data_IF_796793540482
#
_entry.id   IF_796793540482
#
_cell.length_a   1.000
_cell.length_b   1.000
_cell.length_c   1.000
_cell.angle_alpha   90.00
_cell.angle_beta   90.00
_cell.angle_gamma   90.00
#
_symmetry.space_group_name_H-M   'P 1'
#
loop_
_entity.id
_entity.type
_entity.pdbx_description
1 polymer ?
#
# COMPACT_ATOMS: atom_id res chain seq x y z
N UNK A 1 3.96 7.74 -23.33
CA UNK A 1 3.20 6.56 -23.48
C UNK A 1 2.28 6.34 -22.49
N UNK A 2 0.88 5.13 -22.42
CA UNK A 2 -0.13 5.62 -21.38
C UNK A 2 0.50 4.70 -20.32
N UNK A 3 0.18 4.62 -19.70
CA UNK A 3 0.56 3.83 -17.70
C UNK A 3 0.16 2.42 -18.20
N UNK A 4 0.60 1.21 -18.24
CA UNK A 4 0.23 0.03 -18.75
C UNK A 4 -0.39 -0.19 -16.88
N UNK A 5 -2.05 -0.54 -17.03
CA UNK A 5 -2.90 -1.23 -16.30
C UNK A 5 -2.43 -2.81 -15.63
N UNK A 6 -2.18 -2.66 -14.13
CA UNK A 6 -1.69 -3.75 -13.53
C UNK A 6 -2.96 -4.33 -12.59
N UNK A 7 -2.78 -5.25 -12.89
CA UNK A 7 -3.79 -6.06 -11.87
C UNK A 7 -3.07 -6.93 -10.82
N UNK A 8 -3.27 -6.82 -9.36
CA UNK A 8 -2.43 -6.23 -8.33
C UNK A 8 -3.09 -6.97 -7.13
N UNK A 9 -2.29 -8.50 -7.15
CA UNK A 9 -2.74 -9.28 -5.85
C UNK A 9 -1.59 -8.85 -4.79
N UNK A 10 -2.26 -8.20 -3.80
CA UNK A 10 -2.14 -7.54 -2.38
C UNK A 10 -2.40 -8.31 -1.82
N UNK A 11 -0.74 -8.61 -1.21
CA UNK A 11 -0.72 -10.11 -0.16
C UNK A 11 0.24 -9.01 1.11
N UNK A 12 0.18 -9.91 2.25
CA UNK A 12 0.72 -9.32 3.88
C UNK A 12 1.88 -10.28 4.10
N UNK A 13 2.64 -9.75 4.49
CA UNK A 13 4.24 -10.45 4.79
C UNK A 13 3.94 -10.34 6.43
N UNK A 14 4.00 -11.42 7.41
CA UNK A 14 3.87 -11.59 8.54
C UNK A 14 5.40 -11.78 9.38
N UNK A 15 5.56 -11.39 10.10
CA UNK A 15 6.90 -11.37 11.02
C UNK A 15 6.31 -12.41 11.92
N UNK A 16 4.62 -12.48 12.07
CA UNK A 16 4.59 -13.10 13.38
C UNK A 16 3.70 -14.64 12.57
N UNK A 17 3.55 -16.03 13.25
CA UNK A 17 3.24 -17.16 12.59
C UNK A 17 1.34 -17.33 12.50
N UNK A 18 0.75 -16.25 13.92
CA UNK A 18 -0.42 -16.23 14.04
C UNK A 18 -1.23 -15.39 12.65
N UNK A 19 -0.49 -14.62 12.20
CA UNK A 19 -1.00 -13.62 11.22
C UNK A 19 -0.88 -13.25 9.77
N UNK A 20 -1.62 -13.58 8.44
CA UNK A 20 -0.45 -12.66 7.16
C UNK A 20 -0.60 -13.49 6.62
N UNK A 21 -0.39 -13.77 5.28
CA UNK A 21 -0.67 -14.31 3.92
C UNK A 21 0.63 -15.39 4.19
N UNK A 22 1.73 -14.70 4.01
CA UNK A 22 3.01 -15.63 3.73
C UNK A 22 3.93 -15.09 4.94
N UNK A 23 4.64 -16.18 5.57
CA UNK A 23 5.90 -15.48 7.11
C UNK A 23 7.47 -15.48 5.93
N UNK A 24 7.44 -15.67 5.15
CA UNK A 24 8.67 -15.46 4.41
C UNK A 24 8.67 -14.70 2.47
N UNK A 25 9.58 -13.97 2.20
CA UNK A 25 10.24 -13.85 0.81
C UNK A 25 10.18 -14.74 0.37
N UNK A 26 10.49 -16.07 0.26
CA UNK A 26 10.87 -17.25 -0.40
C UNK A 26 9.18 -18.13 -0.21
N UNK A 27 8.45 -18.15 0.89
CA UNK A 27 6.82 -18.80 0.68
C UNK A 27 6.17 -17.94 -0.75
N UNK A 28 5.92 -16.69 -0.53
CA UNK A 28 5.56 -15.64 -1.46
C UNK A 28 6.30 -16.10 -3.29
N UNK A 29 7.59 -16.08 -3.39
CA UNK A 29 8.62 -16.66 -4.69
C UNK A 29 7.73 -18.16 -4.78
N UNK A 30 7.50 -18.93 -4.15
CA UNK A 30 7.25 -20.12 -4.44
C UNK A 30 5.41 -20.47 -4.71
N UNK A 31 4.35 -19.53 -4.20
CA UNK A 31 3.45 -19.34 -4.90
C UNK A 31 3.19 -18.44 -6.39
N UNK A 32 4.34 -17.79 -6.88
CA UNK A 32 3.91 -16.66 -7.83
C UNK A 32 3.52 -17.23 -9.03
N UNK A 33 3.24 -19.12 -8.92
CA UNK A 33 2.15 -19.84 -9.98
C UNK A 33 0.68 -19.49 -9.85
N UNK A 34 0.31 -19.79 -8.83
CA UNK A 34 -0.68 -19.61 -7.65
C UNK A 34 -1.07 -18.08 -8.60
N UNK A 35 -0.41 -16.97 -7.78
CA UNK A 35 -1.14 -16.07 -8.46
C UNK A 35 -0.89 -15.52 -9.86
N UNK A 36 -0.03 -15.64 -10.24
CA UNK A 36 0.41 -15.44 -11.87
C UNK A 36 -1.47 -16.29 -12.70
N UNK A 37 -1.93 -17.51 -11.94
CA UNK A 37 -3.02 -18.44 -12.69
C UNK A 37 -4.09 -17.31 -12.38
N UNK A 38 -4.15 -16.92 -11.48
CA UNK A 38 -5.87 -15.61 -11.52
C UNK A 38 -5.55 -14.70 -12.48
N UNK A 39 -4.20 -14.53 -12.97
CA UNK A 39 -4.29 -13.56 -14.01
C UNK A 39 -3.79 -12.30 -13.48
N UNK A 40 -3.09 -11.96 -12.14
CA UNK A 40 -2.50 -11.10 -11.54
C UNK A 40 -0.96 -10.47 -12.36
N UNK A 41 -0.53 -9.32 -12.78
CA UNK A 41 0.23 -8.69 -13.08
C UNK A 41 1.65 -8.30 -12.29
N UNK A 42 1.06 -8.17 -10.75
CA UNK A 42 2.06 -7.53 -9.98
C UNK A 42 1.53 -7.92 -8.86
N UNK A 43 2.49 -8.13 -7.82
CA UNK A 43 2.34 -8.52 -6.13
C UNK A 43 2.74 -7.26 -5.35
N UNK A 44 1.53 -6.59 -4.20
CA UNK A 44 2.10 -5.72 -3.58
C UNK A 44 2.27 -6.31 -2.12
N UNK A 45 3.29 -5.95 -1.53
CA UNK A 45 3.02 -7.07 -0.09
C UNK A 45 3.28 -5.26 1.01
N UNK A 46 3.28 -5.33 2.16
CA UNK A 46 3.83 -4.56 3.26
C UNK A 46 5.03 -4.27 3.41
N UNK A 47 5.65 -3.49 3.42
CA UNK A 47 7.20 -3.24 3.47
C UNK A 47 7.84 -4.32 4.34
N UNK A 48 9.01 -4.38 3.58
CA UNK A 48 9.94 -5.75 3.77
C UNK A 48 11.14 -5.26 4.43
N UNK A 49 11.11 -4.32 4.88
CA UNK A 49 12.36 -3.77 5.30
C UNK A 49 12.81 -4.06 7.09
N UNK A 50 13.94 -3.76 7.12
CA UNK A 50 14.18 -4.22 8.66
C UNK A 50 13.11 -3.53 9.91
N UNK A 51 12.20 -3.96 10.49
CA UNK A 51 11.63 -3.46 11.45
C UNK A 51 11.49 -3.34 12.64
N UNK A 52 11.33 -2.62 13.57
CA UNK A 52 11.13 -2.94 15.00
C UNK A 52 9.31 -3.03 15.43
N UNK A 53 8.69 -3.41 14.79
CA UNK A 53 7.57 -4.09 15.01
C UNK A 53 7.56 -5.57 14.68
N UNK A 54 6.71 -6.66 15.29
CA UNK A 54 6.42 -7.76 15.07
C UNK A 54 5.41 -8.11 14.14
N UNK A 55 4.62 -7.42 13.55
CA UNK A 55 3.45 -7.62 13.11
C UNK A 55 3.92 -6.70 11.28
N UNK A 56 3.24 -6.00 10.94
CA UNK A 56 3.03 -5.33 9.51
C UNK A 56 4.29 -4.99 8.97
N UNK A 57 5.84 -4.22 9.41
CA UNK A 57 6.61 -3.51 9.26
C UNK A 57 6.88 -2.20 8.99
N UNK A 58 5.94 -1.22 9.16
CA UNK A 58 6.12 0.03 9.24
C UNK A 58 6.68 0.52 9.96
N UNK A 59 6.72 0.07 11.03
CA UNK A 59 8.21 1.00 12.40
C UNK A 59 9.98 0.62 11.65
N UNK A 60 10.24 1.09 10.53
CA UNK A 60 11.55 0.31 9.59
C UNK A 60 12.46 1.32 10.62
N UNK A 61 13.52 0.43 10.97
CA UNK A 61 14.58 0.66 11.80
C UNK A 61 15.65 0.67 10.65
N UNK A 62 15.65 0.03 9.27
CA UNK A 62 16.38 0.53 8.40
C UNK A 62 16.19 0.47 7.31
N UNK A 63 16.20 1.34 5.82
CA UNK A 63 15.25 1.22 5.06
C UNK A 63 16.04 0.31 3.79
N UNK A 64 17.66 0.02 4.10
CA UNK A 64 18.73 -0.52 3.49
C UNK A 64 18.63 -2.41 3.29
N UNK A 65 17.78 -2.69 4.18
CA UNK A 65 18.03 -4.32 4.35
C UNK A 65 16.83 -4.64 4.88
N UNK A 66 16.64 -6.17 4.24
CA UNK A 66 14.78 -7.07 4.07
C UNK A 66 15.40 -7.46 5.81
N UNK A 67 13.90 -7.17 6.42
CA UNK A 67 13.60 -7.74 7.56
C UNK A 67 14.25 -9.43 7.61
N UNK A 68 15.03 -9.48 8.48
CA UNK A 68 15.68 -10.43 8.86
C UNK A 68 14.47 -11.81 9.13
N UNK A 69 13.35 -11.66 9.57
CA UNK A 69 12.29 -12.37 9.85
C UNK A 69 11.89 -12.63 8.30
N UNK A 70 11.44 -12.30 7.54
CA UNK A 70 11.17 -12.57 6.39
C UNK A 70 12.28 -13.34 5.49
N UNK A 71 13.22 -12.90 5.43
CA UNK A 71 13.96 -13.60 4.70
C UNK A 71 15.89 -12.57 4.42
N UNK A 72 16.68 -12.77 3.11
CA UNK A 72 17.10 -12.16 2.99
C UNK A 72 17.46 -11.68 2.13
N UNK A 73 18.44 -10.19 1.27
CA UNK A 73 18.55 -9.84 0.64
C UNK A 73 18.41 -10.83 -1.10
N UNK A 74 19.17 -11.53 -0.62
CA UNK A 74 19.28 -12.29 -1.40
C UNK A 74 17.86 -13.40 -1.96
N UNK A 75 17.01 -13.47 -1.22
CA UNK A 75 15.50 -13.70 -1.14
C UNK A 75 15.25 -13.07 -1.91
N UNK A 76 15.18 -11.51 -1.53
CA UNK A 76 14.53 -10.83 -2.60
C UNK A 76 15.15 -10.43 -3.70
N UNK A 77 16.08 -10.53 -3.90
CA UNK A 77 16.69 -10.74 -5.19
C UNK A 77 16.44 -11.72 -6.29
N UNK A 78 16.08 -12.67 -5.47
CA UNK A 78 15.50 -13.85 -6.25
C UNK A 78 13.94 -13.84 -6.51
N UNK A 79 13.27 -13.66 -5.66
CA UNK A 79 11.73 -13.33 -5.72
C UNK A 79 11.90 -12.11 -7.10
N UNK A 80 12.81 -11.18 -7.30
CA UNK A 80 12.34 -10.15 -8.50
C UNK A 80 12.53 -11.02 -9.65
N UNK A 81 13.47 -12.01 -9.42
CA UNK A 81 14.46 -12.47 -10.88
C UNK A 81 12.78 -13.76 -11.58
N UNK A 82 12.35 -14.44 -10.07
CA UNK A 82 11.02 -15.31 -10.66
C UNK A 82 10.02 -14.62 -11.03
N UNK A 83 9.56 -13.36 -10.19
CA UNK A 83 8.69 -12.28 -11.08
C UNK A 83 8.97 -11.72 -12.50
N UNK A 84 10.02 -11.71 -12.29
CA UNK A 84 11.10 -10.88 -14.31
C UNK A 84 10.00 -12.32 -15.28
N UNK A 85 10.67 -13.88 -14.72
CA UNK A 85 10.68 -14.42 -15.83
C UNK A 85 9.04 -14.78 -16.17
N UNK A 86 8.27 -14.35 -15.14
CA UNK A 86 6.64 -14.55 -15.77
C UNK A 86 5.78 -12.68 -16.12
N UNK A 87 6.56 -11.80 -16.38
CA UNK A 87 6.69 -10.80 -16.90
C UNK A 87 5.70 -10.14 -15.32
N UNK A 88 5.96 -10.48 -14.39
CA UNK A 88 4.90 -9.49 -13.11
C UNK A 88 5.60 -8.40 -12.64
N UNK A 89 5.07 -7.64 -11.90
CA UNK A 89 6.35 -6.38 -10.99
C UNK A 89 6.00 -6.93 -9.83
N UNK A 90 6.80 -6.34 -9.04
CA UNK A 90 6.67 -6.14 -7.63
C UNK A 90 6.36 -4.42 -7.41
N UNK A 91 5.55 -4.47 -6.35
CA UNK A 91 4.86 -3.29 -5.99
C UNK A 91 5.70 -3.11 -4.49
N UNK A 92 6.59 -2.64 -4.04
CA UNK A 92 7.36 -2.03 -3.04
C UNK A 92 6.50 -1.13 -2.11
N UNK A 93 6.12 -1.50 -0.94
CA UNK A 93 5.55 -0.58 -0.31
C UNK A 93 6.83 -0.06 0.83
N UNK A 94 6.61 1.38 1.22
CA UNK A 94 7.60 2.30 1.30
C UNK A 94 6.82 3.52 1.96
N UNK A 95 7.39 3.45 3.46
CA UNK A 95 6.91 4.71 4.37
C UNK A 95 8.27 5.96 4.11
N UNK A 96 7.98 6.95 3.40
CA UNK A 96 8.45 8.17 3.12
C UNK A 96 8.76 9.23 3.72
N UNK A 97 8.01 9.19 4.55
CA UNK A 97 7.71 10.08 6.07
C UNK A 97 7.91 9.92 7.05
N UNK A 98 8.18 8.77 7.79
CA UNK A 98 8.59 8.34 8.77
C UNK A 98 9.44 6.97 9.14
N UNK A 99 9.46 6.76 10.35
CA UNK A 99 10.86 5.47 10.48
C UNK A 99 10.46 5.19 11.97
N UNK A 100 10.95 4.51 12.47
CA UNK A 100 10.68 3.66 13.98
C UNK A 100 11.90 4.97 14.57
N UNK A 101 11.67 5.10 15.78
CA UNK A 101 12.18 5.97 17.00
C UNK A 101 13.56 4.86 17.50
N UNK A 102 13.49 3.96 16.77
CA UNK A 102 14.58 2.61 17.20
C UNK A 102 15.71 2.81 15.73
N UNK A 103 15.49 3.50 14.80
CA UNK A 103 16.64 3.54 13.43
C UNK A 103 17.47 4.04 13.98
N UNK A 104 18.79 3.89 13.34
CA UNK A 104 19.94 4.61 13.36
C UNK A 104 19.73 5.86 13.01
N UNK A 105 18.83 6.83 12.02
CA UNK A 105 18.42 7.97 12.29
C UNK A 105 18.06 8.77 12.94
N UNK A 106 17.19 8.31 14.08
CA UNK A 106 16.72 8.78 15.57
C UNK A 106 17.71 8.60 16.46
N UNK A 107 18.52 7.98 16.70
CA UNK A 107 19.48 7.43 17.60
C UNK A 107 20.38 8.91 17.09
N UNK A 108 20.79 8.83 15.84
CA UNK A 108 22.23 10.12 15.79
C UNK A 108 21.79 11.33 15.39
N UNK A 109 20.40 11.49 15.12
CA UNK A 109 19.43 12.80 15.78
C UNK A 109 19.15 13.17 17.47
N UNK A 110 19.49 12.36 18.29
CA UNK A 110 19.42 12.81 19.37
C UNK A 110 20.80 13.16 20.31
N UNK A 111 21.93 12.63 19.26
CA UNK A 111 22.85 12.94 19.67
C UNK A 111 23.42 14.17 18.86
N UNK A 112 22.77 15.20 17.79
CA UNK A 112 22.85 16.04 17.22
C UNK A 112 23.85 15.66 16.18
N UNK A 113 23.71 14.60 15.43
CA UNK A 113 24.11 14.16 14.09
C UNK A 113 24.05 14.78 13.12
N UNK A 114 22.41 14.79 13.06
CA UNK A 114 21.49 15.09 12.03
C UNK A 114 20.32 15.81 12.26
N UNK A 115 19.75 16.52 10.90
CA UNK A 115 18.41 16.93 11.12
C UNK A 115 16.98 16.76 10.62
N UNK A 116 17.15 15.03 11.03
CA UNK A 116 16.00 14.30 10.44
C UNK A 116 15.03 14.22 11.16
N UNK A 117 14.80 14.84 12.23
CA UNK A 117 13.33 15.19 12.80
C UNK A 117 13.04 16.62 13.30
N UNK A 118 12.32 17.19 14.09
CA UNK A 118 12.00 18.19 14.70
C UNK A 118 11.23 18.44 15.63
N UNK A 119 11.98 19.02 16.89
CA UNK A 119 11.70 18.80 18.49
C UNK A 119 10.91 20.14 18.75
N UNK A 120 9.93 20.57 19.38
CA UNK A 120 9.22 21.84 19.57
C UNK A 120 9.10 21.86 21.20
N UNK A 121 9.11 22.95 21.93
CA UNK A 121 8.83 23.13 23.17
C UNK A 121 7.39 23.41 23.66
N UNK A 122 6.55 23.28 22.41
CA UNK A 122 5.27 23.37 22.76
C UNK A 122 4.67 22.54 21.53
N UNK A 123 3.09 22.06 21.39
CA UNK A 123 2.55 21.44 20.18
C UNK A 123 2.17 22.29 19.78
N UNK A 124 2.06 22.59 18.33
CA UNK A 124 1.36 23.42 17.50
C UNK A 124 0.08 23.71 17.84
N UNK A 125 -0.41 24.78 17.48
CA UNK A 125 -2.30 24.38 17.43
C UNK A 125 -2.89 24.39 16.39
N UNK A 126 -2.07 24.17 15.42
CA UNK A 126 -2.52 22.90 14.00
C UNK A 126 -2.66 21.54 14.22
N UNK A 127 -4.11 21.56 13.99
CA UNK A 127 -4.48 20.10 14.08
C UNK A 127 -3.87 19.67 12.56
N UNK A 128 -2.61 19.11 12.73
CA UNK A 128 -2.54 18.41 11.24
C UNK A 128 -2.97 17.09 11.27
N UNK A 129 -3.77 16.87 10.30
CA UNK A 129 -4.92 16.28 10.79
C UNK A 129 -4.73 14.51 10.20
N UNK A 130 -4.99 13.77 11.41
CA UNK A 130 -4.48 12.30 10.66
C UNK A 130 -5.32 11.14 11.18
N UNK A 131 -5.57 10.45 10.81
CA UNK A 131 -6.77 9.44 10.62
C UNK A 131 -7.00 9.12 12.55
N UNK A 132 -6.24 9.53 13.41
CA UNK A 132 -6.38 9.09 14.79
C UNK A 132 -6.05 10.37 15.80
N UNK A 133 -5.89 11.37 15.60
CA UNK A 133 -6.12 12.56 16.25
C UNK A 133 -4.77 12.92 17.28
N UNK A 134 -3.89 12.20 17.16
CA UNK A 134 -2.49 12.01 17.68
C UNK A 134 -1.72 12.42 17.55
N UNK A 135 -1.04 13.92 17.11
CA UNK A 135 0.14 14.34 16.04
C UNK A 135 1.32 14.47 17.29
N UNK A 136 1.00 14.51 18.46
CA UNK A 136 2.34 14.92 18.98
C UNK A 136 2.66 14.33 20.39
N UNK A 137 3.69 14.02 20.63
CA UNK A 137 4.11 13.35 21.51
C UNK A 137 5.16 13.77 22.42
N UNK A 138 4.84 13.98 23.67
CA UNK A 138 6.11 14.77 24.49
C UNK A 138 7.08 13.53 24.77
N UNK A 139 8.42 13.96 24.10
CA UNK A 139 9.25 12.93 24.23
C UNK A 139 10.47 13.36 25.69
N UNK A 140 10.80 12.70 26.59
CA UNK A 140 11.54 12.65 28.14
C UNK A 140 12.76 13.28 27.50
N UNK A 141 13.11 12.20 26.74
CA UNK A 141 14.66 11.74 26.25
C UNK A 141 15.25 13.08 25.18
N UNK A 142 14.31 13.71 24.56
CA UNK A 142 14.49 15.12 24.10
C UNK A 142 14.06 16.14 24.56
N UNK A 143 13.37 16.29 25.76
CA UNK A 143 12.44 17.56 26.64
C UNK A 143 11.36 18.44 25.65
N UNK A 144 11.35 17.48 25.12
CA UNK A 144 10.32 17.83 24.24
C UNK A 144 8.56 17.34 22.95
N UNK A 145 8.38 18.24 22.31
CA UNK A 145 7.36 17.05 21.52
C UNK A 145 8.02 17.18 20.08
N UNK A 146 7.78 15.78 19.64
CA UNK A 146 7.72 15.67 18.40
C UNK A 146 7.07 15.31 17.59
N UNK A 147 6.52 15.10 16.28
CA UNK A 147 5.28 14.66 15.23
C UNK A 147 5.67 12.99 15.12
N UNK A 148 4.26 12.74 15.43
CA UNK A 148 4.47 10.98 15.79
C UNK A 148 2.83 10.20 15.07
N UNK A 149 2.83 10.32 13.60
CA UNK A 149 1.66 10.14 12.88
C UNK A 149 0.57 9.25 13.27
N UNK A 150 1.41 7.99 13.75
CA UNK A 150 0.49 6.76 13.76
C UNK A 150 0.83 6.40 15.59
N UNK A 151 1.48 7.22 16.30
CA UNK A 151 2.25 6.86 17.75
C UNK A 151 3.17 6.98 18.04
N UNK A 152 3.78 6.79 19.33
CA UNK A 152 5.50 7.58 19.84
C UNK A 152 6.31 7.02 19.20
N UNK A 153 6.10 5.89 19.01
CA UNK A 153 7.44 4.98 18.58
C UNK A 153 7.31 5.02 16.94
N UNK A 154 6.54 5.91 16.24
CA UNK A 154 7.21 6.39 14.65
C UNK A 154 6.83 7.98 14.53
N UNK A 155 8.52 8.18 14.94
CA UNK A 155 8.63 9.99 14.50
C UNK A 155 8.46 10.20 13.07
N UNK A 156 7.56 11.67 12.72
CA UNK A 156 7.76 11.62 11.46
C UNK A 156 8.91 12.22 11.07
N UNK A 157 9.92 11.93 9.86
CA UNK A 157 10.74 12.79 9.28
C UNK A 157 10.80 14.43 8.99
N UNK A 158 11.59 15.00 8.93
CA UNK A 158 11.25 16.30 8.48
C UNK A 158 11.87 16.43 6.79
N UNK A 159 10.40 16.32 6.11
CA UNK A 159 10.78 16.35 4.94
C UNK A 159 10.83 17.29 4.02
N UNK A 160 11.06 18.83 4.80
CA UNK A 160 11.39 19.89 4.31
C UNK A 160 13.18 19.86 4.55
N UNK A 161 13.84 19.00 5.19
CA UNK A 161 15.38 18.99 5.38
C UNK A 161 15.56 18.36 3.91
N UNK A 162 17.02 19.12 3.50
CA UNK A 162 17.53 18.40 1.86
C UNK A 162 18.30 17.16 2.45
N UNK A 163 18.86 16.83 3.84
CA UNK A 163 19.54 16.11 4.17
C UNK A 163 18.37 14.40 4.06
N UNK A 164 17.29 14.55 4.58
CA UNK A 164 16.19 13.58 4.83
C UNK A 164 15.96 13.71 2.81
N UNK A 165 15.66 14.23 2.50
CA UNK A 165 15.46 14.32 0.91
C UNK A 165 16.01 13.20 0.58
N UNK A 166 17.76 13.85 0.42
CA UNK A 166 18.79 13.38 0.14
C UNK A 166 18.74 12.28 0.24
N UNK A 167 18.49 11.59 1.94
CA UNK A 167 18.43 9.96 2.20
C UNK A 167 17.84 9.40 1.56
N UNK A 168 16.28 9.81 1.33
CA UNK A 168 15.10 8.95 0.88
C UNK A 168 15.50 9.44 -0.81
N UNK A 169 16.21 10.36 -1.71
CA UNK A 169 16.63 9.85 -2.85
C UNK A 169 17.71 8.31 -3.25
N UNK A 170 18.50 8.39 -1.79
CA UNK A 170 19.35 7.03 -2.09
C UNK A 170 18.89 5.68 -1.50
N UNK A 171 18.00 5.56 -0.92
CA UNK A 171 17.62 4.86 -0.32
C UNK A 171 15.76 4.24 -1.39
N UNK A 172 15.68 5.48 -2.64
CA UNK A 172 14.67 5.32 -3.35
C UNK A 172 15.53 4.56 -4.81
N UNK A 173 16.69 4.81 -5.20
CA UNK A 173 17.79 4.20 -5.79
C UNK A 173 18.49 3.21 -5.42
N UNK A 174 18.63 2.79 -4.30
CA UNK A 174 19.23 1.42 -3.98
C UNK A 174 18.24 0.54 -4.52
N UNK A 175 16.92 0.23 -3.97
CA UNK A 175 16.21 -0.71 -4.14
C UNK A 175 15.47 -0.60 -5.82
N UNK A 176 15.11 0.38 -6.24
CA UNK A 176 14.18 0.96 -7.85
C UNK A 176 15.61 0.29 -8.96
N UNK A 177 16.83 0.22 -9.05
CA UNK A 177 17.97 -0.20 -9.52
C UNK A 177 18.34 -1.76 -9.73
N UNK A 178 17.50 -2.44 -8.36
CA UNK A 178 18.00 -3.50 -8.46
C UNK A 178 16.73 -4.14 -9.70
N UNK A 179 15.30 -3.38 -10.48
CA UNK A 179 14.66 -4.28 -10.92
C UNK A 179 13.91 -2.94 -11.95
N UNK A 180 14.47 -2.25 -12.27
CA UNK A 180 13.89 -0.46 -12.54
C UNK A 180 12.51 -0.93 -13.49
N UNK A 181 12.38 -2.10 -14.26
CA UNK A 181 11.29 -1.97 -15.37
C UNK A 181 10.20 -2.60 -14.87
N UNK A 182 10.61 -3.68 -13.77
CA UNK A 182 9.73 -4.43 -12.75
C UNK A 182 9.44 -4.37 -11.44
N UNK A 183 9.86 -2.76 -10.96
CA UNK A 183 9.43 -2.19 -9.83
C UNK A 183 8.60 -1.11 -9.65
N UNK A 184 7.61 -1.08 -8.64
CA UNK A 184 6.79 0.22 -8.75
C UNK A 184 6.94 0.24 -7.42
N UNK A 185 6.12 1.46 -6.46
CA UNK A 185 5.68 1.76 -5.14
C UNK A 185 4.72 1.75 -4.78
N UNK A 186 4.21 1.50 -3.33
CA UNK A 186 2.93 2.20 -3.00
C UNK A 186 4.27 3.20 -1.86
N UNK A 187 3.31 4.44 -2.33
CA UNK A 187 4.08 5.34 -1.15
C UNK A 187 2.60 5.58 0.07
N UNK A 188 3.30 5.17 0.62
CA UNK A 188 2.08 4.93 2.39
C UNK A 188 1.84 6.09 2.80
N UNK A 189 0.91 6.53 3.43
CA UNK A 189 0.77 7.43 3.88
C UNK A 189 1.36 8.91 3.62
N UNK A 190 1.61 9.17 2.04
CA UNK A 190 2.33 9.90 1.34
C UNK A 190 2.10 11.49 2.54
N UNK A 191 0.76 11.42 2.33
CA UNK A 191 0.28 13.14 2.65
C UNK A 191 0.13 13.75 4.19
N UNK A 192 1.15 12.38 4.89
CA UNK A 192 1.21 12.77 6.43
C UNK A 192 2.37 13.53 6.27
N UNK A 193 2.86 14.69 6.21
CA UNK A 193 4.40 15.07 6.47
C UNK A 193 4.72 15.36 7.69
N UNK A 194 3.88 15.31 8.95
CA UNK A 194 4.58 15.47 9.73
C UNK A 194 4.97 17.37 9.64
N UNK A 195 6.06 17.47 10.78
CA UNK A 195 6.78 19.13 11.28
C UNK A 195 6.41 20.24 9.36
N UNK A 196 6.76 19.74 8.59
CA UNK A 196 6.75 19.99 7.06
C UNK A 196 5.31 20.57 7.03
N UNK A 197 4.88 20.82 7.48
CA UNK A 197 3.28 20.54 7.46
C UNK A 197 2.70 21.79 8.38
N UNK A 198 3.42 22.95 8.51
CA UNK A 198 3.16 24.23 8.81
C UNK A 198 1.60 24.92 7.93
N UNK A 199 2.00 24.23 6.93
CA UNK A 199 1.15 24.84 5.88
C UNK A 199 0.05 23.68 5.40
N UNK A 200 0.19 22.54 6.12
CA UNK A 200 -1.07 21.35 5.38
C UNK A 200 -0.88 20.86 4.36
N UNK A 201 0.55 20.88 3.48
CA UNK A 201 0.82 20.51 2.22
C UNK A 201 2.03 19.85 1.87
N UNK A 202 1.77 18.82 2.26
CA UNK A 202 2.73 17.81 1.61
C UNK A 202 3.56 17.37 0.11
N UNK A 203 2.30 17.73 -0.84
CA UNK A 203 2.60 17.98 -2.16
C UNK A 203 3.95 18.64 -2.78
N UNK A 204 4.71 19.43 -2.39
CA UNK A 204 6.28 19.85 -2.54
C UNK A 204 6.99 18.92 -2.37
N UNK A 205 6.85 17.68 -1.21
CA UNK A 205 7.53 15.92 -1.02
C UNK A 205 7.06 15.28 -1.76
N UNK A 206 5.63 14.76 -2.49
CA UNK A 206 5.19 14.40 -3.73
C UNK A 206 6.09 14.76 -4.89
N UNK A 207 6.09 15.71 -5.24
CA UNK A 207 6.90 16.31 -6.43
C UNK A 207 8.34 15.93 -6.46
N UNK A 208 8.51 16.24 -5.24
CA UNK A 208 10.27 15.91 -4.71
C UNK A 208 10.18 14.30 -5.50
N UNK A 209 9.73 13.37 -4.66
CA UNK A 209 9.62 12.04 -5.06
C UNK A 209 9.11 11.59 -6.59
N UNK A 210 8.21 12.04 -7.08
CA UNK A 210 7.94 11.69 -8.62
C UNK A 210 8.78 12.33 -8.95
N UNK A 211 9.74 12.83 -8.54
CA UNK A 211 10.86 13.50 -9.97
C UNK A 211 12.18 12.83 -9.43
N UNK A 212 12.03 12.26 -8.49
CA UNK A 212 13.47 10.96 -7.94
C UNK A 212 12.92 9.69 -9.12
N UNK A 213 11.73 9.61 -9.03
CA UNK A 213 11.05 8.47 -9.47
C UNK A 213 11.46 8.31 -11.08
N UNK A 214 10.60 9.63 -11.58
CA UNK A 214 11.17 10.24 -12.99
C UNK A 214 12.46 9.86 -13.65
N UNK A 215 13.84 10.12 -12.49
CA UNK A 215 15.26 10.37 -12.89
C UNK A 215 15.56 8.33 -13.30
N UNK A 216 14.89 7.64 -12.28
CA UNK A 216 15.64 6.04 -12.67
C UNK A 216 14.41 5.58 -13.68
N UNK A 217 13.40 5.41 -13.52
CA UNK A 217 12.63 5.60 -14.57
C UNK A 217 10.99 6.05 -14.77
N UNK A 218 10.68 7.02 -15.89
CA UNK A 218 9.76 7.45 -15.78
C UNK A 218 8.00 7.00 -15.95
N UNK A 219 8.63 5.68 -16.65
CA UNK A 219 7.18 4.64 -16.25
C UNK A 219 6.95 3.59 -15.08
N UNK A 220 7.58 3.91 -14.12
CA UNK A 220 7.39 3.53 -13.25
C UNK A 220 6.10 4.00 -12.51
N UNK A 221 5.36 3.08 -12.28
CA UNK A 221 4.30 3.95 -10.62
C UNK A 221 4.26 4.30 -9.72
N UNK A 222 3.79 5.07 -9.33
CA UNK A 222 3.80 5.58 -7.88
C UNK A 222 1.97 4.94 -7.33
N UNK A 223 1.93 4.18 -6.32
CA UNK A 223 0.66 4.41 -6.15
C UNK A 223 0.27 5.06 -4.89
N UNK A 224 -0.06 6.32 -5.28
CA UNK A 224 -0.29 7.23 -3.60
C UNK A 224 -0.94 6.69 -2.47
N UNK A 225 -1.09 5.98 -1.45
CA UNK A 225 -2.04 6.07 -0.39
C UNK A 225 -2.40 7.38 0.01
N UNK A 226 -3.40 8.02 -0.30
CA UNK A 226 -3.66 9.43 0.28
C UNK A 226 -5.19 9.04 0.55
N UNK A 227 -5.80 8.99 1.70
CA UNK A 227 -6.97 8.89 2.36
C UNK A 227 -7.11 9.39 4.19
N UNK A 228 -7.95 10.25 4.01
CA UNK A 228 -8.09 10.53 6.01
C UNK A 228 -9.99 11.08 5.85
N UNK A 229 -10.48 10.86 6.99
CA UNK A 229 -11.66 11.16 7.30
C UNK A 229 -12.30 12.09 7.21
N UNK A 230 -11.40 13.10 7.05
CA UNK A 230 -12.27 14.76 6.17
C UNK A 230 -12.56 14.89 5.13
N UNK A 231 -11.49 14.36 4.01
CA UNK A 231 -11.41 14.86 2.53
C UNK A 231 -10.76 13.22 1.96
N UNK A 232 -12.01 12.34 1.58
CA UNK A 232 -11.78 11.36 0.72
C UNK A 232 -11.75 11.97 -1.07
N UNK A 233 -12.03 12.92 -0.97
CA UNK A 233 -11.52 13.39 -2.70
C UNK A 233 -11.06 14.35 -2.95
N UNK A 234 -10.91 15.39 -2.08
CA UNK A 234 -10.07 16.44 -2.63
C UNK A 234 -8.67 16.38 -2.79
N UNK A 235 -8.47 15.68 -1.10
CA UNK A 235 -6.76 15.94 -0.79
C UNK A 235 -6.13 14.76 -2.10
N UNK A 236 -6.94 13.20 -2.09
CA UNK A 236 -6.62 12.66 -3.44
C UNK A 236 -6.32 12.75 -4.59
N UNK A 237 -6.98 13.65 -5.17
CA UNK A 237 -6.99 14.33 -6.15
C UNK A 237 -5.71 15.19 -6.57
N UNK A 238 -5.44 16.02 -5.75
CA UNK A 238 -3.92 16.96 -5.87
C UNK A 238 -2.80 16.04 -5.68
N UNK A 239 -2.83 14.76 -5.12
CA UNK A 239 -1.99 13.93 -5.24
C UNK A 239 -1.82 12.97 -6.03
N UNK A 240 -3.20 12.72 -6.57
CA UNK A 240 -3.15 12.21 -8.03
C UNK A 240 -2.21 11.93 -9.46
N UNK A 241 -2.61 14.09 -9.45
CA UNK A 241 -1.90 15.00 -10.04
C UNK A 241 -0.50 15.04 -10.45
N UNK A 242 0.04 14.75 -9.01
CA UNK A 242 2.05 14.78 -8.94
C UNK A 242 2.25 13.29 -9.19
N UNK A 243 1.74 12.25 -8.19
CA UNK A 243 2.17 10.96 -8.45
C UNK A 243 1.76 9.99 -9.55
N UNK A 244 0.53 10.49 -10.24
CA UNK A 244 -0.13 9.63 -11.64
C UNK A 244 -1.00 8.72 -11.62
N UNK A 245 -1.09 7.92 -9.80
CA UNK A 245 -1.97 7.06 -9.62
C UNK A 245 -1.94 7.07 -8.15
N UNK A 246 -2.95 7.19 -7.40
CA UNK A 246 -3.83 6.66 -6.31
C UNK A 246 -4.52 5.49 -5.81
N UNK A 247 -4.45 5.21 -4.56
CA UNK A 247 -5.60 4.18 -4.51
C UNK A 247 -7.16 5.04 -4.62
N UNK A 248 -8.35 4.59 -4.99
CA UNK A 248 -9.04 5.44 -5.13
C UNK A 248 -10.17 5.20 -3.79
N UNK A 249 -9.80 5.40 -2.67
CA UNK A 249 -10.55 4.94 -1.85
C UNK A 249 -12.39 5.93 -1.81
N UNK A 250 -12.44 7.35 -2.24
CA UNK A 250 -13.98 7.40 -2.46
C UNK A 250 -14.60 6.63 -3.65
N UNK A 251 -14.60 6.27 -4.63
CA UNK A 251 -14.93 5.47 -5.40
C UNK A 251 -15.48 3.88 -4.67
N UNK A 252 -14.07 3.44 -4.53
CA UNK A 252 -14.49 2.22 -3.83
C UNK A 252 -15.62 2.40 -1.80
N UNK A 253 -15.35 2.94 -1.60
CA UNK A 253 -16.62 3.52 -0.47
C UNK A 253 -17.70 3.39 -1.24
N UNK A 254 -17.76 4.58 -2.25
CA UNK A 254 -19.19 4.72 -2.75
C UNK A 254 -19.32 3.64 -3.57
N UNK A 255 -18.82 2.94 -4.35
CA UNK A 255 -19.38 1.55 -4.84
C UNK A 255 -19.89 0.39 -3.78
N UNK A 256 -19.39 0.27 -3.08
CA UNK A 256 -19.61 -0.62 -1.64
C UNK A 256 -21.02 0.27 -0.80
N UNK A 257 -21.20 1.02 -0.64
CA UNK A 257 -22.49 1.85 -0.67
C UNK A 257 -23.60 1.51 -1.54
N UNK A 258 -23.04 1.62 -2.93
CA UNK A 258 -24.30 1.33 -4.41
C UNK A 258 -24.86 -0.01 -4.11
N UNK A 259 -23.91 -0.84 -3.93
CA UNK A 259 -24.24 -2.18 -4.05
C UNK A 259 -24.85 -2.46 -3.10
N UNK A 260 -24.62 -2.66 -1.56
CA UNK A 260 -26.15 -2.49 -0.34
C UNK A 260 -27.12 -1.51 -0.84
N UNK A 261 -27.27 -0.64 -1.42
CA UNK A 261 -28.44 -0.03 -1.90
C UNK A 261 -29.28 -0.82 -3.18
N UNK A 262 -28.64 -2.10 -3.50
CA UNK A 262 -29.47 -3.07 -4.36
C UNK A 262 -29.15 -2.30 -5.91
N UNK A 263 -28.07 -1.33 -6.26
CA UNK A 263 -28.13 -0.98 -7.46
C UNK A 263 -27.26 -2.51 -8.23
N UNK A 264 -27.61 -2.30 -9.52
CA UNK A 264 -27.06 -3.68 -10.64
C UNK A 264 -25.84 -2.82 -11.44
N UNK A 265 -25.37 -3.62 -12.18
CA UNK A 265 -23.63 -3.70 -12.62
C UNK A 265 -23.20 -2.11 -13.42
N UNK A 266 -25.43 -1.86 -13.90
CA UNK A 266 -25.77 -0.86 -15.30
C UNK A 266 -25.34 0.19 -14.47
N UNK A 267 -26.19 0.48 -13.32
CA UNK A 267 -26.86 1.53 -12.40
C UNK A 267 -25.76 1.77 -11.28
N UNK A 268 -24.25 1.17 -11.45
CA UNK A 268 -23.13 1.49 -10.30
C UNK A 268 -22.46 2.83 -10.59
N UNK A 269 -21.84 3.57 -10.03
CA UNK A 269 -21.89 4.98 -11.42
C UNK A 269 -20.21 4.99 -10.76
N UNK A 270 -19.36 5.28 -11.30
CA UNK A 270 -17.68 6.29 -10.71
C UNK A 270 -17.71 7.46 -10.97
N UNK A 271 -16.80 8.29 -10.32
CA UNK A 271 -17.05 9.55 -10.15
C UNK A 271 -15.76 9.98 -11.43
N UNK A 272 -15.77 10.08 -12.17
CA UNK A 272 -14.74 10.67 -12.91
C UNK A 272 -13.98 12.11 -12.44
N UNK A 273 -13.65 12.18 -11.23
CA UNK A 273 -13.09 12.95 -10.80
C UNK A 273 -11.50 13.25 -10.54
N UNK A 274 -10.73 12.49 -11.01
CA UNK A 274 -9.28 12.15 -11.33
C UNK A 274 -9.12 11.85 -12.99
N UNK A 275 -8.04 12.87 -13.04
CA UNK A 275 -7.43 13.39 -14.05
C UNK A 275 -6.61 12.30 -14.55
N UNK A 276 -5.39 11.45 -13.95
CA UNK A 276 -4.67 10.91 -14.09
C UNK A 276 -5.06 9.32 -13.44
N UNK A 277 -4.71 7.98 -13.79
CA UNK A 277 -5.13 6.97 -13.34
C UNK A 277 -5.07 6.70 -11.90
N UNK A 278 -5.85 5.79 -11.24
CA UNK A 278 -6.27 5.27 -9.98
C UNK A 278 -5.70 3.68 -9.67
N UNK A 279 -5.95 3.69 -9.39
CA UNK A 279 -5.56 1.87 -8.45
C UNK A 279 -7.02 1.75 -7.57
N UNK A 280 -8.35 1.17 -8.38
CA UNK A 280 -9.33 0.37 -7.65
C UNK A 280 -9.20 -0.67 -6.69
N UNK A 281 -9.90 -0.70 -5.74
CA UNK A 281 -9.31 -1.78 -5.03
C UNK A 281 -10.21 -3.05 -4.39
N UNK A 282 -10.34 -4.10 -3.92
CA UNK A 282 -11.41 -4.64 -3.17
C UNK A 282 -11.47 -4.77 -1.58
N UNK A 283 -10.49 -4.74 -0.92
CA UNK A 283 -9.93 -4.45 0.31
C UNK A 283 -8.33 -4.30 0.33
N UNK A 284 -7.83 -3.73 1.94
CA UNK A 284 -6.44 -3.75 2.13
C UNK A 284 -6.30 -3.86 3.75
N UNK A 285 -5.26 -3.78 4.11
CA UNK A 285 -4.43 -4.63 5.23
C UNK A 285 -5.11 -3.41 6.61
N UNK A 286 -5.74 -2.68 5.86
CA UNK A 286 -6.60 -0.96 7.26
C UNK A 286 -7.73 -0.93 6.84
N UNK A 287 -8.38 -1.90 6.42
CA UNK A 287 -9.65 -1.57 5.93
C UNK A 287 -10.38 -3.44 5.81
N UNK A 288 -11.90 -3.31 6.22
CA UNK A 288 -12.68 -4.37 6.71
C UNK A 288 -12.39 -5.17 4.94
N UNK A 289 -12.48 -6.60 5.39
CA UNK A 289 -12.44 -7.23 4.12
C UNK A 289 -14.04 -7.50 3.05
N UNK A 290 -13.93 -7.28 1.92
CA UNK A 290 -14.71 -7.47 0.83
C UNK A 290 -15.97 -7.74 1.15
N UNK A 291 -16.20 -9.47 0.99
CA UNK A 291 -17.20 -10.12 1.87
C UNK A 291 -17.43 -9.59 3.27
N UNK A 292 -16.93 -8.77 4.06
CA UNK A 292 -17.44 -8.74 5.31
C UNK A 292 -18.28 -7.00 5.08
N UNK A 293 -17.89 -6.46 4.43
CA UNK A 293 -18.34 -5.15 3.67
C UNK A 293 -19.87 -5.02 3.34
N UNK A 294 -20.01 -6.28 2.10
CA UNK A 294 -21.08 -6.61 1.84
C UNK A 294 -22.05 -7.95 2.16
N UNK A 295 -22.28 -8.10 3.71
CA UNK A 295 -22.61 -8.70 4.31
C UNK A 295 -22.73 -10.48 4.22
N UNK A 296 -21.88 -10.69 3.89
CA UNK A 296 -21.45 -11.62 3.46
C UNK A 296 -21.60 -12.28 2.25
N UNK A 297 -22.25 -11.61 1.50
CA UNK A 297 -22.87 -12.15 -0.05
C UNK A 297 -22.14 -11.71 -1.14
N UNK A 298 -21.54 -13.33 -1.13
CA UNK A 298 -21.06 -13.60 -2.51
C UNK A 298 -21.19 -13.03 -3.92
N UNK A 299 -22.84 -13.05 -3.84
CA UNK A 299 -23.19 -12.53 -5.25
C UNK A 299 -22.91 -10.83 -5.30
N UNK A 300 -22.83 -9.99 -3.75
CA UNK A 300 -22.35 -8.65 -4.26
C UNK A 300 -20.81 -8.79 -4.24
N UNK A 301 -19.96 -9.53 -3.61
CA UNK A 301 -18.81 -9.64 -4.33
C UNK A 301 -18.27 -9.69 -5.29
N UNK A 302 -19.20 -10.48 -6.00
CA UNK A 302 -18.70 -10.56 -7.32
C UNK A 302 -19.29 -9.14 -8.36
N UNK A 303 -20.24 -8.85 -7.80
CA UNK A 303 -20.25 -7.39 -8.46
C UNK A 303 -19.24 -6.46 -7.95
N UNK A 304 -18.96 -5.93 -6.90
CA UNK A 304 -17.99 -5.40 -6.49
C UNK A 304 -16.69 -5.62 -7.37
N UNK A 305 -16.30 -6.46 -7.37
CA UNK A 305 -14.49 -7.26 -8.33
C UNK A 305 -15.23 -6.81 -9.52
N UNK A 306 -16.82 -7.15 -10.39
CA UNK A 306 -16.69 -6.67 -10.86
C UNK A 306 -16.95 -5.16 -11.67
N UNK A 307 -17.19 -4.55 -11.12
CA UNK A 307 -17.28 -3.25 -11.44
C UNK A 307 -15.97 -2.93 -11.08
N UNK A 308 -15.04 -3.26 -10.35
CA UNK A 308 -13.43 -2.47 -9.91
C UNK A 308 -12.59 -3.13 -10.93
N UNK A 309 -12.98 -4.07 -11.62
CA UNK A 309 -12.07 -4.46 -13.14
C UNK A 309 -12.91 -4.31 -14.27
N UNK A 310 -13.66 -3.81 -14.54
CA UNK A 310 -14.35 -3.33 -16.29
C UNK A 310 -14.97 -2.32 -15.80
N UNK A 311 -15.90 -1.63 -15.30
CA UNK A 311 -15.41 0.21 -15.07
C UNK A 311 -14.58 0.71 -14.85
N UNK A 312 -13.42 0.46 -14.53
CA UNK A 312 -12.35 1.10 -14.07
C UNK A 312 -11.64 2.01 -15.70
N UNK A 313 -11.32 2.85 -15.72
CA UNK A 313 -10.79 3.37 -17.20
C UNK A 313 -9.46 2.72 -17.38
N UNK A 314 -9.03 2.69 -19.14
CA UNK A 314 -8.17 1.35 -19.62
C UNK A 314 -6.88 1.50 -18.79
N UNK A 315 -6.31 2.72 -17.95
CA UNK A 315 -5.30 2.95 -17.70
C UNK A 315 -5.42 2.50 -16.27
N UNK A 316 -6.56 2.49 -15.20
CA UNK A 316 -6.62 1.84 -14.36
C UNK A 316 -6.01 0.73 -13.58
N UNK A 317 -5.42 0.93 -12.62
CA UNK A 317 -4.98 -0.69 -12.08
C UNK A 317 -6.34 -1.73 -11.02
N UNK A 318 -6.10 -2.16 -10.65
CA UNK A 318 -7.25 -2.93 -10.27
C UNK A 318 -6.23 -3.77 -8.64
N UNK A 319 -6.46 -3.43 -7.58
CA UNK A 319 -5.36 -4.13 -6.03
C UNK A 319 -6.44 -5.10 -5.60
N UNK A 320 -6.59 -6.73 -5.90
CA UNK A 320 -7.70 -7.50 -5.28
C UNK A 320 -6.77 -7.85 -3.94
N UNK A 321 -7.03 -8.10 -2.62
CA UNK A 321 -6.52 -8.54 -1.60
C UNK A 321 -6.43 -9.93 -1.26
N UNK A 322 -5.60 -10.52 -0.51
CA UNK A 322 -5.55 -11.85 -0.40
C UNK A 322 -6.87 -12.20 0.85
N UNK A 323 -6.62 -14.10 -0.10
CA UNK A 323 -8.19 -13.98 1.16
C UNK A 323 -10.18 -13.78 0.07
N UNK A 324 -9.45 -12.62 -0.63
CA UNK A 324 -10.89 -12.18 -1.10
C UNK A 324 -11.22 -13.78 -2.16
N UNK A 325 -10.44 -14.38 -2.66
CA UNK A 325 -10.79 -15.71 -3.58
C UNK A 325 -11.14 -16.96 -2.74
N UNK A 326 -10.70 -16.61 -1.65
CA UNK A 326 -11.38 -17.76 -0.29
C UNK A 326 -12.67 -17.44 0.56
N UNK A 327 -13.05 -16.44 -0.14
CA UNK A 327 -14.26 -15.24 0.59
C UNK A 327 -14.12 -15.37 2.50
N UNK A 328 -12.81 -14.87 2.99
CA UNK A 328 -11.96 -14.53 3.82
C UNK A 328 -13.17 -13.47 4.54
N UNK A 329 -13.50 -13.23 5.77
CA UNK A 329 -13.97 -12.48 6.97
C UNK A 329 -13.40 -11.72 7.41
N UNK A 330 -13.77 -10.06 7.76
CA UNK A 330 -13.38 -9.25 8.96
C UNK A 330 -13.99 -7.90 8.53
N UNK A 331 -14.50 -7.34 10.22
CA UNK A 331 -14.44 -6.24 10.23
C UNK A 331 -13.73 -5.79 10.80
N UNK A 332 -12.96 -4.51 10.56
CA UNK A 332 -12.04 -3.73 11.14
C UNK A 332 -12.11 -2.82 12.52
N UNK A 333 -13.87 -2.48 12.99
CA UNK A 333 -14.17 -2.11 13.61
C UNK A 333 -14.55 -2.92 14.53
N UNK A 334 -14.79 -4.48 14.88
CA UNK A 334 -14.63 -5.55 15.56
C UNK A 334 -13.91 -6.27 16.23
N UNK A 335 -12.58 -5.81 16.31
CA UNK A 335 -11.47 -6.14 16.86
C UNK A 335 -10.10 -5.50 15.81
N UNK A 336 -8.56 -5.15 16.63
CA UNK A 336 -7.82 -4.74 16.27
C UNK A 336 -7.13 -5.25 14.65
N UNK A 337 -6.48 -4.46 14.38
CA UNK A 337 -5.78 -4.79 12.62
C UNK A 337 -5.84 -6.80 12.50
N UNK A 338 -5.56 -7.61 13.09
CA UNK A 338 -5.84 -9.29 13.15
C UNK A 338 -6.71 -9.41 12.14
N UNK A 339 -7.95 -9.10 12.72
CA UNK A 339 -9.14 -9.71 11.49
C UNK A 339 -9.20 -9.00 10.61
N UNK A 340 -8.61 -8.43 9.73
CA UNK A 340 -8.09 -8.28 8.55
C UNK A 340 -6.77 -8.85 8.37
N UNK A 341 -5.94 -9.21 8.99
CA UNK A 341 -4.30 -9.73 8.53
C UNK A 341 -4.41 -11.16 8.58
N UNK A 342 -5.61 -11.92 8.79
CA UNK A 342 -5.75 -13.36 9.37
C UNK A 342 -4.78 -14.32 8.19
N UNK A 343 -4.26 -15.35 9.03
CA UNK A 343 -3.79 -15.71 8.19
C UNK A 343 -4.38 -16.87 6.92
N UNK A 344 -4.11 -16.87 5.86
CA UNK A 344 -4.16 -17.63 4.92
C UNK A 344 -2.88 -18.39 4.59
N UNK A 345 -2.69 -19.64 4.77
CA UNK A 345 -1.83 -20.67 4.44
C UNK A 345 -1.89 -21.77 3.05
N UNK A 346 -0.63 -22.49 2.69
CA UNK A 346 -1.01 -23.06 1.43
C UNK A 346 -1.82 -24.05 1.75
N UNK A 347 -2.86 -25.06 2.16
CA UNK A 347 -3.36 -25.98 2.75
C UNK A 347 -5.07 -25.13 2.04
N UNK A 348 -4.99 -23.84 2.44
CA UNK A 348 -6.48 -22.93 2.36
C UNK A 348 -6.67 -22.90 0.99
N UNK A 349 -5.48 -22.09 0.52
CA UNK A 349 -5.10 -22.15 -1.02
C UNK A 349 -5.07 -23.90 -1.80
N UNK A 350 -4.85 -24.40 -1.46
CA UNK A 350 -5.13 -25.62 -2.12
C UNK A 350 -6.77 -26.16 -2.07
N UNK A 351 -7.21 -25.73 -1.17
CA UNK A 351 -8.94 -25.98 -0.86
C UNK A 351 -9.79 -25.16 -2.12
N UNK A 352 -9.09 -24.20 -2.25
CA UNK A 352 -9.51 -23.15 -3.21
C UNK A 352 -9.47 -23.60 -4.49
N UNK A 353 -8.18 -23.62 -4.97
CA UNK A 353 -8.00 -24.36 -6.49
C UNK A 353 -9.06 -25.78 -6.67
N UNK A 354 -9.33 -26.42 -5.64
CA UNK A 354 -10.26 -27.78 -6.01
C UNK A 354 -11.63 -27.09 -6.09
N UNK A 355 -11.85 -26.11 -5.38
CA UNK A 355 -13.23 -25.87 -5.34
C UNK A 355 -13.29 -24.65 -6.65
N UNK A 356 -14.23 -25.47 -7.59
CA UNK A 356 -14.51 -24.71 -8.61
C UNK A 356 -15.40 -23.40 -8.83
N UNK A 357 -16.44 -23.51 -7.75
CA UNK A 357 -17.25 -22.43 -7.69
C UNK A 357 -16.60 -21.19 -6.70
N UNK A 358 -15.16 -21.37 -6.21
CA UNK A 358 -14.60 -20.30 -5.01
C UNK A 358 -14.30 -19.36 -6.31
N UNK A 359 -14.84 -17.82 -4.98
CA UNK A 359 -13.64 -16.62 -6.12
C UNK A 359 -12.62 -16.46 -6.85
N UNK A 360 -11.52 -17.55 -6.79
CA UNK A 360 -10.34 -17.57 -7.27
C UNK A 360 -10.71 -17.94 -8.87
N UNK A 361 -11.98 -18.93 -9.07
CA UNK A 361 -12.06 -19.13 -10.74
C UNK A 361 -12.84 -17.89 -11.30
N UNK A 362 -13.85 -17.34 -10.64
CA UNK A 362 -14.21 -15.65 -10.93
C UNK A 362 -13.29 -14.58 -11.31
N UNK A 363 -12.33 -14.69 -10.48
CA UNK A 363 -11.44 -13.72 -10.50
C UNK A 363 -10.56 -13.72 -11.89
N UNK A 364 -9.86 -15.23 -11.93
CA UNK A 364 -9.48 -15.68 -13.13
C UNK A 364 -10.41 -15.47 -14.43
N UNK A 365 -10.96 -15.63 -14.69
CA UNK A 365 -12.22 -15.44 -15.63
C UNK A 365 -12.43 -14.29 -15.93
N UNK A 366 -12.70 -13.07 -14.74
CA UNK A 366 -13.26 -11.92 -14.85
C UNK A 366 -12.22 -11.35 -15.48
N UNK A 367 -10.76 -11.22 -15.09
CA UNK A 367 -9.44 -10.47 -15.63
C UNK A 367 -8.99 -11.18 -16.47
N UNK A 368 -9.04 -12.28 -17.10
CA UNK A 368 -9.00 -12.86 -18.50
C UNK A 368 -9.34 -11.94 -19.29
N UNK A 369 -11.45 -11.70 -19.33
CA UNK A 369 -12.05 -11.50 -20.11
C UNK A 369 -11.83 -9.77 -20.33
N UNK A 370 -11.09 -9.40 -18.87
CA UNK A 370 -10.92 -7.55 -19.21
C UNK A 370 -9.68 -7.17 -19.90
N UNK A 371 -8.75 -8.63 -19.91
CA UNK A 371 -7.54 -8.44 -20.60
C UNK A 371 -7.63 -8.27 -22.53
N UNK A 372 -8.31 -9.65 -22.43
CA UNK A 372 -8.95 -9.44 -23.72
C UNK A 372 -9.34 -8.73 -24.66
N UNK A 373 -11.04 -7.73 -23.65
CA UNK A 373 -11.21 -6.73 -24.14
C UNK A 373 -10.56 -5.62 -24.38
N UNK A 374 -9.36 -5.35 -23.68
CA UNK A 374 -8.16 -4.21 -23.49
C UNK A 374 -7.28 -4.54 -24.61
N UNK A 375 -6.78 -5.77 -25.03
CA UNK A 375 -5.91 -6.14 -26.07
C UNK A 375 -4.50 -6.39 -25.39
N UNK A 376 -4.52 -6.42 -23.85
CA UNK A 376 -3.68 -7.06 -23.06
C UNK A 376 -3.05 -8.05 -23.15
N UNK A 377 -2.13 -8.26 -23.75
CA UNK A 377 -1.23 -9.51 -23.61
C UNK A 377 -0.47 -10.44 -22.41
#
# INVERSE_FOLDING_TARGET
>A
MKSKKLYIYHTFLSRRNDLGHFHSINELTNQLDYIQEMGFTAVLTNPIFESADDSHGYHIKNFYEVDHRLGTMKDFDNLLRELEKRDMSFIMDITLNHCSDQSFYFQDFKEGKNDFFVVRPTPSNNRATNIRNTIYEWREDLKGWIVCPFGGQIPALNVSSDNVRNEMRNVLNFWLNKSSKHMHIRADAIFHNGWAVENHDGLPYAKFIRKVIDGINPEMQIIGEVWNDWDLRNTPIKYNQILKNTFDFYNVFSIVDQIREGKTFEEINIDECYEKPVTLFSSNHDCSRAVSMLDNDIEKVKLLLKVIVEKGRDNDSVSIYYGTEANMQGLIWDCPDTVVRQTFDTIEMAKVIQDKESLFYYIKDLIAKDKERRGIK
#
